data_IF_321042896312
#
_entry.id   IF_321042896312
#
_cell.length_a   1.000
_cell.length_b   1.000
_cell.length_c   1.000
_cell.angle_alpha   90.00
_cell.angle_beta   90.00
_cell.angle_gamma   90.00
#
_symmetry.space_group_name_H-M   'P 1'
#
loop_
_entity.id
_entity.type
_entity.pdbx_description
1 polymer ?
#
# COMPACT_ATOMS: atom_id res chain seq x y z
N UNK A 1 5.80 15.61 5.57
CA UNK A 1 6.12 13.98 5.95
C UNK A 1 7.47 14.34 6.49
N UNK A 2 7.65 13.00 7.06
CA UNK A 2 9.19 13.31 7.83
C UNK A 2 9.56 11.69 6.89
N UNK A 3 11.14 11.58 6.76
CA UNK A 3 11.60 10.44 6.22
C UNK A 3 10.73 8.97 6.60
N UNK A 4 10.38 8.26 6.23
CA UNK A 4 9.55 6.74 6.73
C UNK A 4 8.85 7.12 7.90
N UNK A 5 8.13 7.86 7.54
CA UNK A 5 6.86 8.02 8.44
C UNK A 5 5.89 7.71 8.07
N UNK A 6 5.33 7.50 6.83
CA UNK A 6 4.14 6.64 6.16
C UNK A 6 4.02 5.37 5.56
N UNK A 7 2.64 5.15 5.92
CA UNK A 7 2.36 3.87 5.37
C UNK A 7 1.63 4.08 4.27
N UNK A 8 1.56 3.29 3.21
CA UNK A 8 0.64 3.14 2.11
C UNK A 8 0.14 1.60 1.86
N UNK A 9 -1.19 1.69 1.75
CA UNK A 9 -2.24 0.34 1.18
C UNK A 9 -2.57 0.55 -0.12
N UNK A 10 -2.05 -0.09 -1.44
CA UNK A 10 -2.70 0.50 -2.25
C UNK A 10 -3.87 -0.35 -3.02
N UNK A 11 -4.26 -1.14 -2.06
CA UNK A 11 -5.58 -2.18 -2.55
C UNK A 11 -6.33 -2.60 -1.39
N UNK A 12 -6.35 -1.33 -0.39
CA UNK A 12 -7.08 -1.47 0.98
C UNK A 12 -8.35 -2.48 1.96
N UNK A 13 -9.51 -1.88 0.47
CA UNK A 13 -10.61 -2.04 1.03
C UNK A 13 -10.95 -1.72 2.07
N UNK A 14 -11.57 -2.13 2.98
CA UNK A 14 -11.65 -2.28 4.49
C UNK A 14 -10.77 -2.49 5.16
N UNK A 15 -9.64 -3.18 5.00
CA UNK A 15 -8.74 -3.79 5.91
C UNK A 15 -7.82 -2.63 6.19
N UNK A 16 -8.27 -1.93 7.10
CA UNK A 16 -7.39 -0.60 7.68
C UNK A 16 -7.38 -0.96 9.79
N UNK A 17 -8.29 -2.01 9.70
CA UNK A 17 -7.84 -2.29 11.52
C UNK A 17 -6.20 -3.17 11.62
N UNK A 18 -5.88 -3.91 10.60
CA UNK A 18 -5.24 -4.92 11.32
C UNK A 18 -3.64 -4.28 10.40
N UNK A 19 -3.49 -3.03 9.60
CA UNK A 19 -2.68 -2.41 9.34
C UNK A 19 -2.46 -1.26 11.08
N UNK A 20 -3.48 -0.68 11.13
CA UNK A 20 -3.17 0.48 12.50
C UNK A 20 -3.05 -0.28 14.07
N UNK A 21 -3.45 -1.67 13.89
CA UNK A 21 -2.82 -2.53 15.06
C UNK A 21 -1.46 -2.50 15.25
N UNK A 22 -1.27 -3.04 14.45
CA UNK A 22 0.17 -3.92 14.00
C UNK A 22 1.50 -2.46 13.89
N UNK A 23 0.97 -0.98 13.11
CA UNK A 23 2.22 -0.63 12.88
C UNK A 23 1.66 1.35 13.25
N UNK A 24 0.54 1.59 14.12
CA UNK A 24 0.15 2.58 14.96
C UNK A 24 1.06 3.22 15.70
N UNK A 25 1.61 2.66 16.43
CA UNK A 25 2.34 3.24 17.43
C UNK A 25 3.50 3.68 16.38
N UNK A 26 4.39 3.38 15.32
CA UNK A 26 5.53 3.64 14.84
C UNK A 26 5.25 5.00 13.80
N UNK A 27 4.42 4.50 12.75
CA UNK A 27 3.95 5.29 12.00
C UNK A 27 2.98 7.01 11.99
N UNK A 28 3.12 7.43 11.46
CA UNK A 28 2.48 9.17 11.64
C UNK A 28 1.54 9.53 10.60
N UNK A 29 1.40 8.62 9.61
CA UNK A 29 0.83 8.73 8.72
C UNK A 29 0.34 7.58 7.68
N UNK A 30 -0.75 7.04 7.88
CA UNK A 30 -1.39 6.44 7.20
C UNK A 30 -2.35 6.18 5.66
N UNK A 31 -1.82 6.00 4.74
CA UNK A 31 -2.81 6.09 3.17
C UNK A 31 -3.43 4.84 2.88
N UNK A 32 -4.30 4.73 2.73
CA UNK A 32 -5.16 3.62 2.62
C UNK A 32 -6.12 3.83 1.17
N UNK A 33 -5.84 2.84 0.08
CA UNK A 33 -6.28 3.25 -1.21
C UNK A 33 -7.43 2.28 -1.29
N UNK A 34 -8.21 2.63 -1.73
CA UNK A 34 -9.36 1.69 -2.90
C UNK A 34 -10.23 2.41 -4.33
N UNK A 35 -10.36 1.67 -5.35
CA UNK A 35 -10.98 2.48 -6.27
C UNK A 35 -12.84 2.61 -5.96
N UNK A 36 -13.02 1.50 -4.99
CA UNK A 36 -14.22 1.75 -4.64
C UNK A 36 -14.98 2.82 -3.36
N UNK A 37 -13.88 3.36 -2.92
CA UNK A 37 -14.21 4.37 -1.90
C UNK A 37 -15.70 5.56 -1.99
N UNK A 38 -16.21 5.44 -1.88
CA UNK A 38 -17.56 6.50 -1.89
C UNK A 38 -18.00 6.85 -0.49
N UNK A 39 -17.43 8.51 -0.49
CA UNK A 39 -17.45 9.03 0.93
C UNK A 39 -18.79 9.73 1.05
N UNK A 40 -19.93 9.47 0.09
CA UNK A 40 -21.06 10.10 0.80
C UNK A 40 -21.80 8.14 1.67
N UNK A 41 -20.86 7.43 1.91
CA UNK A 41 -21.36 6.40 2.64
C UNK A 41 -20.44 5.75 3.22
N UNK A 42 -19.37 5.86 3.60
CA UNK A 42 -18.45 5.92 4.26
C UNK A 42 -18.29 5.42 5.48
N UNK A 43 -17.79 4.43 5.87
CA UNK A 43 -17.98 3.64 7.09
C UNK A 43 -16.66 2.66 7.41
N UNK A 44 -16.08 2.95 7.89
CA UNK A 44 -14.31 2.92 8.51
C UNK A 44 -14.74 2.12 9.76
N UNK A 45 -14.49 0.70 9.92
CA UNK A 45 -14.38 -0.13 10.82
C UNK A 45 -12.96 0.24 11.69
N UNK A 46 -13.45 1.13 12.80
CA UNK A 46 -12.70 1.35 14.08
C UNK A 46 -11.36 0.09 14.77
N UNK A 47 -10.10 1.16 14.85
CA UNK A 47 -9.43 -0.18 15.08
C UNK A 47 -9.29 -0.13 16.94
N UNK A 48 -9.14 -1.26 17.38
CA UNK A 48 -9.58 -1.44 18.68
C UNK A 48 -8.35 -0.46 19.43
N UNK A 49 -9.02 0.60 20.26
CA UNK A 49 -8.01 1.61 21.54
C UNK A 49 -7.91 2.71 20.48
N UNK A 50 -8.06 3.17 19.21
CA UNK A 50 -8.09 4.30 18.32
C UNK A 50 -9.75 4.92 18.45
N UNK A 51 -9.76 5.53 18.43
CA UNK A 51 -10.93 6.76 18.51
C UNK A 51 -10.41 7.89 17.17
N UNK A 52 -11.48 8.21 16.02
CA UNK A 52 -11.56 8.84 15.34
C UNK A 52 -11.75 10.53 15.89
N UNK A 53 -11.00 11.85 15.72
CA UNK A 53 -11.12 12.61 15.89
C UNK A 53 -12.52 13.42 14.78
N UNK A 54 -13.85 13.53 14.82
CA UNK A 54 -14.92 13.95 14.39
C UNK A 54 -14.27 15.11 13.86
N UNK A 55 -13.71 16.34 14.63
CA UNK A 55 -13.61 17.75 14.09
C UNK A 55 -12.12 17.89 13.14
N UNK A 56 -11.70 16.36 12.70
CA UNK A 56 -10.36 15.89 12.37
C UNK A 56 -11.02 15.83 10.66
N UNK A 57 -12.05 15.88 10.69
CA UNK A 57 -12.43 15.26 9.53
C UNK A 57 -12.63 16.12 8.14
N UNK A 58 -11.53 16.32 6.92
CA UNK A 58 -11.60 16.44 5.85
C UNK A 58 -12.04 16.30 4.54
N UNK A 59 -12.96 16.22 3.79
CA UNK A 59 -12.90 15.91 2.16
C UNK A 59 -12.99 16.50 0.93
N UNK A 60 -12.12 16.01 0.59
CA UNK A 60 -11.52 16.69 -0.57
C UNK A 60 -11.96 15.99 -2.45
N UNK A 61 -12.34 16.43 -3.14
CA UNK A 61 -12.88 16.21 -4.48
C UNK A 61 -14.53 15.76 -4.25
N UNK A 62 -14.78 14.56 -5.17
CA UNK A 62 -16.38 14.39 -5.28
C UNK A 62 -16.80 13.40 -3.91
N UNK A 63 -17.83 13.00 -3.44
CA UNK A 63 -18.44 12.54 -2.73
C UNK A 63 -18.45 10.79 -3.18
N UNK A 64 -18.60 11.21 -4.50
CA UNK A 64 -18.92 10.18 -5.35
C UNK A 64 -18.51 9.62 -6.62
N UNK A 65 -17.88 9.18 -7.40
CA UNK A 65 -17.24 8.79 -8.90
C UNK A 65 -17.56 7.22 -9.20
N UNK A 66 -17.75 7.32 -10.69
CA UNK A 66 -18.11 6.19 -11.16
C UNK A 66 -16.52 5.96 -11.89
N UNK A 67 -16.29 4.78 -12.28
CA UNK A 67 -15.10 3.96 -13.16
C UNK A 67 -15.77 4.42 -14.63
N UNK A 68 -14.84 4.63 -15.57
CA UNK A 68 -15.17 5.19 -17.10
C UNK A 68 -13.75 4.74 -18.11
N UNK A 69 -13.83 3.53 -18.62
CA UNK A 69 -13.38 3.78 -19.85
C UNK A 69 -12.72 4.64 -20.46
N UNK A 70 -11.03 4.86 -20.44
CA UNK A 70 -10.39 5.95 -21.51
C UNK A 70 -9.72 5.12 -22.67
N UNK A 71 -10.66 5.60 -23.76
CA UNK A 71 -10.30 5.07 -25.07
C UNK A 71 -9.30 6.12 -25.68
N UNK A 72 -8.32 5.73 -26.58
CA UNK A 72 -7.32 6.80 -27.12
C UNK A 72 -7.58 5.79 -28.72
N UNK A 73 -7.48 6.08 -29.70
CA UNK A 73 -7.49 5.86 -30.83
C UNK A 73 -8.37 4.84 -30.97
N UNK A 74 -9.34 4.60 -30.48
CA UNK A 74 -10.69 4.29 -30.71
C UNK A 74 -10.52 2.80 -29.78
N UNK A 75 -9.46 2.57 -29.31
CA UNK A 75 -9.01 1.15 -28.33
C UNK A 75 -9.08 1.79 -27.11
N UNK A 76 -9.55 1.03 -26.35
CA UNK A 76 -9.64 1.04 -24.76
C UNK A 76 -8.34 0.73 -23.97
N UNK A 77 -7.81 2.03 -23.72
CA UNK A 77 -6.45 2.42 -22.87
C UNK A 77 -6.28 1.40 -21.75
N UNK A 78 -7.16 2.69 -21.08
CA UNK A 78 -7.62 2.31 -19.23
C UNK A 78 -8.40 2.55 -18.99
N UNK A 79 -8.22 2.26 -17.80
CA UNK A 79 -9.76 2.57 -16.51
C UNK A 79 -9.19 3.63 -16.05
N UNK A 80 -10.53 5.18 -15.81
CA UNK A 80 -10.45 6.15 -15.57
C UNK A 80 -11.48 6.68 -13.61
N UNK A 81 -10.82 6.97 -13.05
CA UNK A 81 -12.42 7.15 -11.94
C UNK A 81 -11.27 8.87 -11.48
N UNK A 82 -12.33 9.76 -11.29
CA UNK A 82 -12.36 10.96 -10.24
C UNK A 82 -11.63 10.75 -9.39
N UNK A 83 -10.32 10.88 -8.39
CA UNK A 83 -9.98 10.81 -7.16
C UNK A 83 -10.80 11.67 -6.09
N UNK A 84 -10.22 11.45 -4.88
CA UNK A 84 -10.84 11.91 -3.91
C UNK A 84 -9.99 11.43 -2.44
N UNK A 85 -10.26 12.40 -1.23
CA UNK A 85 -9.22 12.35 -0.26
C UNK A 85 -10.62 12.30 1.10
N UNK A 86 -10.09 11.38 1.96
CA UNK A 86 -10.96 11.47 3.25
C UNK A 86 -9.78 11.41 4.24
N UNK A 87 -9.48 12.29 4.95
CA UNK A 87 -8.42 13.20 5.96
C UNK A 87 -9.15 12.79 7.07
N UNK A 88 -8.34 12.42 8.00
CA UNK A 88 -8.85 12.27 9.21
C UNK A 88 -7.92 11.45 10.93
N UNK A 89 -7.62 12.12 11.99
CA UNK A 89 -6.81 12.47 12.59
C UNK A 89 -7.47 11.01 13.83
N UNK A 90 -6.69 10.15 14.16
CA UNK A 90 -7.24 8.94 14.79
C UNK A 90 -6.15 9.16 16.18
N UNK A 91 -6.60 9.12 17.40
CA UNK A 91 -6.23 9.14 18.60
C UNK A 91 -6.12 7.69 19.49
N UNK A 92 -5.18 7.42 19.94
CA UNK A 92 -4.84 5.85 20.83
C UNK A 92 -5.63 6.60 22.31
N UNK A 93 -6.57 6.00 22.74
CA UNK A 93 -7.08 6.34 23.87
C UNK A 93 -6.25 5.93 25.21
N UNK A 94 -5.29 4.82 24.99
CA UNK A 94 -4.70 4.98 25.88
C UNK A 94 -2.91 5.33 26.39
N UNK A 95 -2.62 6.37 25.01
CA UNK A 95 -1.46 7.40 24.97
C UNK A 95 -1.18 8.23 24.77
N UNK A 96 -2.88 8.43 24.26
CA UNK A 96 -3.28 9.82 23.76
C UNK A 96 -2.07 10.59 22.05
N UNK A 97 -1.85 9.15 21.73
CA UNK A 97 -0.73 8.92 20.31
C UNK A 97 -1.62 9.52 18.96
N UNK A 98 -1.57 10.73 18.43
CA UNK A 98 -2.43 10.78 17.10
C UNK A 98 -1.23 10.54 15.88
N UNK A 99 -2.56 10.01 15.48
CA UNK A 99 -2.09 9.46 13.66
C UNK A 99 -3.02 10.30 12.76
N UNK A 100 -2.00 10.62 11.54
CA UNK A 100 -3.02 10.99 10.44
C UNK A 100 -3.84 9.56 9.63
N UNK A 101 -4.89 9.51 9.02
CA UNK A 101 -5.69 8.71 8.23
C UNK A 101 -6.35 9.15 6.81
N UNK A 102 -5.41 9.00 5.67
CA UNK A 102 -6.08 9.13 4.28
C UNK A 102 -6.87 8.50 3.98
N UNK A 103 -7.60 7.93 3.29
CA UNK A 103 -8.67 7.59 2.58
C UNK A 103 -8.50 8.06 0.97
N UNK A 104 -7.94 7.16 0.25
CA UNK A 104 -7.56 7.88 -1.36
C UNK A 104 -8.82 6.85 -2.13
N UNK A 105 -9.74 7.59 -2.57
CA UNK A 105 -10.43 6.84 -3.94
C UNK A 105 -9.46 6.74 -5.62
N UNK A 106 -9.27 5.71 -5.64
CA UNK A 106 -8.60 5.37 -6.91
C UNK A 106 -7.50 4.43 -7.26
N UNK A 107 -7.12 4.48 -8.39
CA UNK A 107 -6.18 2.83 -8.39
C UNK A 107 -4.65 3.27 -7.66
N UNK A 108 -4.08 2.34 -6.80
CA UNK A 108 -3.33 2.15 -6.03
C UNK A 108 -1.65 2.71 -6.57
N UNK A 109 -1.74 2.43 -8.25
CA UNK A 109 -0.14 3.30 -8.63
C UNK A 109 -0.32 4.30 -8.79
N UNK A 110 -1.42 5.04 -8.97
CA UNK A 110 -1.38 6.50 -9.07
C UNK A 110 -1.23 7.36 -7.27
N UNK A 111 -1.86 6.39 -6.53
CA UNK A 111 -1.74 7.32 -5.03
C UNK A 111 0.00 6.59 -4.61
N UNK A 112 0.62 5.84 -5.20
CA UNK A 112 1.85 5.44 -4.58
C UNK A 112 2.66 6.64 -5.63
N UNK A 113 2.80 7.02 -7.08
CA UNK A 113 3.27 7.87 -7.13
C UNK A 113 2.79 9.54 -6.96
N UNK A 114 1.55 9.44 -6.35
CA UNK A 114 1.35 10.70 -5.45
C UNK A 114 1.89 11.00 -3.63
N UNK A 115 2.90 9.60 -3.41
CA UNK A 115 3.57 9.55 -2.05
C UNK A 115 5.16 10.67 -2.25
N UNK A 116 5.68 11.53 -1.41
CA UNK A 116 6.54 11.80 -2.06
C UNK A 116 8.10 11.00 -1.75
N UNK A 117 8.98 10.90 -2.12
CA UNK A 117 10.41 10.24 -2.58
C UNK A 117 10.77 9.32 -0.95
N UNK A 118 11.92 8.75 -1.01
CA UNK A 118 11.93 8.22 0.70
C UNK A 118 10.34 8.98 1.74
N UNK A 119 9.41 8.85 1.39
CA UNK A 119 9.10 9.31 2.82
C UNK A 119 8.02 7.89 2.93
N UNK A 120 7.83 6.49 2.79
CA UNK A 120 7.19 5.55 2.95
C UNK A 120 8.36 4.73 3.96
N UNK A 121 7.76 4.18 5.17
CA UNK A 121 8.61 3.07 6.16
C UNK A 121 7.77 1.70 6.41
N UNK A 122 6.74 2.37 5.44
CA UNK A 122 6.14 1.04 5.30
C UNK A 122 5.07 0.78 4.03
N UNK A 123 5.30 0.08 3.18
CA UNK A 123 4.63 -0.46 1.85
C UNK A 123 3.71 -1.55 2.29
N UNK A 124 2.47 -2.15 2.25
CA UNK A 124 1.44 -2.83 2.41
C UNK A 124 0.84 -3.47 1.10
N UNK A 125 1.11 -5.12 0.71
CA UNK A 125 0.47 -5.11 -0.41
C UNK A 125 -0.29 -6.37 0.04
N UNK A 126 -1.40 -7.34 -0.06
CA UNK A 126 -2.28 -7.70 0.29
C UNK A 126 -2.98 -8.24 -1.29
N UNK A 127 -3.09 -9.87 -1.59
CA UNK A 127 -3.98 -9.23 -3.02
C UNK A 127 -5.36 -9.11 -2.69
N UNK A 128 -6.03 -8.95 -3.66
CA UNK A 128 -7.61 -8.89 -3.84
C UNK A 128 -8.21 -10.25 -3.37
N UNK A 129 -8.73 -9.90 -2.37
CA UNK A 129 -10.10 -10.65 -2.48
C UNK A 129 -10.93 -10.78 -3.85
N UNK A 130 -11.63 -11.86 -3.91
CA UNK A 130 -12.34 -11.39 -5.64
C UNK A 130 -13.75 -10.30 -4.89
N UNK A 131 -13.52 -9.04 -5.95
CA UNK A 131 -14.68 -8.32 -5.99
C UNK A 131 -13.83 -6.76 -5.56
N UNK A 132 -12.44 -7.03 -4.97
CA UNK A 132 -11.55 -5.62 -4.31
C UNK A 132 -10.89 -5.08 -5.65
N UNK A 133 -10.87 -4.13 -5.28
CA UNK A 133 -10.72 -2.90 -6.57
C UNK A 133 -9.72 -3.16 -7.11
N UNK A 134 -8.18 -3.32 -6.39
CA UNK A 134 -7.46 -3.81 -7.10
C UNK A 134 -6.88 -4.70 -8.03
N UNK A 135 -7.94 -5.76 -9.03
CA UNK A 135 -7.69 -6.95 -9.61
C UNK A 135 -6.38 -7.35 -10.35
N UNK A 136 -5.13 -7.54 -9.79
CA UNK A 136 -4.28 -8.15 -10.31
C UNK A 136 -2.89 -7.00 -10.54
N UNK A 137 -2.93 -6.14 -10.01
CA UNK A 137 -2.15 -5.27 -10.06
C UNK A 137 -0.58 -5.73 -9.58
N UNK A 138 0.73 -5.73 -10.08
CA UNK A 138 1.96 -6.23 -9.70
C UNK A 138 2.92 -5.63 -9.13
N UNK A 139 2.47 -4.86 -8.18
CA UNK A 139 3.45 -4.04 -7.26
C UNK A 139 4.56 -4.54 -6.79
N UNK A 140 4.59 -5.89 -6.38
CA UNK A 140 6.17 -6.40 -6.43
C UNK A 140 6.73 -6.32 -7.54
N UNK A 141 7.03 -6.16 -8.72
CA UNK A 141 7.49 -6.37 -9.63
C UNK A 141 7.76 -5.12 -10.57
N UNK A 142 8.63 -5.71 -11.66
CA UNK A 142 9.19 -4.29 -12.85
C UNK A 142 8.11 -5.02 -14.07
N UNK A 143 6.91 -4.56 -14.15
CA UNK A 143 6.59 -5.53 -15.49
C UNK A 143 6.03 -3.99 -16.28
N UNK A 144 6.43 -3.55 -17.60
CA UNK A 144 6.27 -2.91 -18.37
C UNK A 144 4.88 -3.23 -18.72
N UNK A 145 4.47 -1.62 -18.54
CA UNK A 145 2.95 -1.54 -19.54
C UNK A 145 2.99 -0.41 -20.43
N UNK A 146 1.73 -0.24 -21.18
CA UNK A 146 1.90 0.84 -22.05
C UNK A 146 1.29 2.42 -21.50
N UNK A 147 0.52 2.28 -20.20
CA UNK A 147 0.80 3.38 -19.38
C UNK A 147 1.91 3.58 -18.43
N UNK A 148 2.47 4.35 -18.54
CA UNK A 148 3.52 4.81 -17.24
C UNK A 148 3.33 4.36 -16.33
N UNK A 149 2.81 5.13 -15.31
CA UNK A 149 1.77 5.30 -14.10
C UNK A 149 1.71 3.25 -13.73
N UNK A 150 1.54 2.69 -14.46
CA UNK A 150 1.16 1.41 -13.97
C UNK A 150 2.85 0.26 -14.30
N UNK A 151 3.45 1.01 -14.51
CA UNK A 151 4.58 0.15 -15.34
C UNK A 151 5.62 0.79 -13.61
N UNK A 152 6.72 -0.87 -13.79
CA UNK A 152 7.84 -0.78 -13.06
C UNK A 152 7.45 -0.16 -11.47
N UNK A 153 6.77 -0.67 -11.08
CA UNK A 153 5.86 -0.14 -9.70
C UNK A 153 7.11 -0.59 -8.47
N UNK A 154 7.81 -2.14 -8.90
CA UNK A 154 8.89 -2.30 -7.65
C UNK A 154 10.29 -0.73 -7.93
N UNK A 155 10.29 -0.43 -8.75
CA UNK A 155 11.54 0.97 -8.65
C UNK A 155 10.58 2.06 -8.58
N UNK A 156 9.66 2.13 -8.29
CA UNK A 156 8.25 3.26 -7.95
C UNK A 156 8.43 3.24 -6.32
N UNK A 157 8.34 2.08 -5.68
CA UNK A 157 8.43 1.92 -4.90
C UNK A 157 9.90 1.71 -3.77
N UNK A 158 11.02 1.28 -4.86
CA UNK A 158 12.30 1.59 -4.13
C UNK A 158 12.55 3.45 -4.13
N UNK A 159 12.21 3.99 -4.89
CA UNK A 159 12.36 5.59 -4.40
C UNK A 159 11.48 6.27 -3.79
N UNK A 160 9.71 5.56 -3.19
CA UNK A 160 9.16 6.35 -2.12
C UNK A 160 9.98 5.26 -1.11
N UNK A 161 10.22 4.27 -0.78
CA UNK A 161 10.41 4.20 0.57
C UNK A 161 11.74 4.39 1.20
N UNK A 162 12.07 5.08 2.39
CA UNK A 162 13.43 5.25 3.25
C UNK A 162 14.01 3.89 3.89
N UNK A 163 14.97 3.81 3.20
CA UNK A 163 15.79 2.29 3.86
C UNK A 163 16.51 2.45 5.02
N UNK A 164 16.30 1.74 6.30
CA UNK A 164 15.37 0.37 6.22
C UNK A 164 13.88 0.91 6.08
N UNK A 165 13.09 0.09 5.52
CA UNK A 165 11.97 0.22 4.69
C UNK A 165 11.09 -1.22 5.75
N UNK A 166 9.84 -1.73 6.04
CA UNK A 166 8.96 -2.63 5.80
C UNK A 166 8.28 -2.79 4.69
N UNK A 167 8.14 -3.64 3.61
CA UNK A 167 7.79 -4.23 2.97
C UNK A 167 6.64 -5.35 3.70
N UNK A 168 4.95 -5.82 3.59
CA UNK A 168 4.20 -6.29 4.10
C UNK A 168 3.49 -7.08 2.43
N UNK A 169 4.04 -8.84 2.18
CA UNK A 169 3.60 -9.06 1.43
C UNK A 169 2.65 -10.51 1.78
N UNK A 170 1.92 -10.68 0.66
CA UNK A 170 1.16 -12.05 1.09
C UNK A 170 1.59 -13.58 0.00
N UNK A 171 3.04 -12.45 -0.67
CA UNK A 171 2.97 -13.17 -2.40
C UNK A 171 2.22 -13.49 -2.97
N UNK A 172 0.98 -12.25 -2.95
CA UNK A 172 0.02 -12.45 -4.17
C UNK A 172 0.35 -11.59 -5.11
N UNK A 173 0.23 -11.60 -6.51
CA UNK A 173 0.56 -10.48 -7.68
C UNK A 173 2.12 -10.12 -7.72
N UNK A 174 3.07 -10.51 -7.22
CA UNK A 174 4.60 -10.81 -7.71
C UNK A 174 5.56 -11.68 -8.12
N UNK A 175 6.25 -11.22 -9.19
CA UNK A 175 7.18 -12.01 -9.77
C UNK A 175 8.60 -12.85 -8.63
N UNK A 176 8.52 -12.69 -7.32
CA UNK A 176 9.57 -12.99 -6.36
C UNK A 176 9.45 -14.16 -5.86
N UNK A 177 9.93 -15.28 -6.51
CA UNK A 177 9.42 -16.46 -5.68
C UNK A 177 9.96 -16.92 -4.32
N UNK A 178 10.27 -16.20 -3.60
CA UNK A 178 10.28 -16.08 -1.96
C UNK A 178 9.37 -15.46 -1.40
N UNK A 179 8.88 -14.46 -1.88
CA UNK A 179 7.53 -13.69 -1.21
C UNK A 179 6.48 -15.10 -1.36
N UNK A 180 6.22 -15.33 -3.05
CA UNK A 180 5.19 -16.49 -2.65
C UNK A 180 5.10 -17.26 -2.27
N UNK A 181 6.36 -18.31 -1.93
CA UNK A 181 6.74 -19.28 -1.04
C UNK A 181 6.28 -19.10 0.77
N UNK A 182 6.91 -18.17 1.13
CA UNK A 182 6.30 -17.02 2.33
C UNK A 182 4.87 -17.02 2.77
N UNK A 183 4.46 -16.40 1.39
CA UNK A 183 2.77 -16.14 1.72
C UNK A 183 1.92 -17.43 1.62
N UNK A 184 2.42 -18.70 1.20
CA UNK A 184 1.90 -19.81 1.61
C UNK A 184 2.09 -21.17 2.36
N UNK A 185 3.57 -20.00 3.30
CA UNK A 185 3.34 -20.72 4.77
C UNK A 185 5.47 -21.63 4.57
N UNK A 186 5.90 -21.02 3.82
CA UNK A 186 6.99 -21.67 3.67
C UNK A 186 8.36 -20.76 4.87
N UNK A 187 8.31 -21.60 5.72
CA UNK A 187 8.83 -20.70 7.37
C UNK A 187 10.59 -20.68 7.24
N UNK A 188 11.09 -21.31 6.15
CA UNK A 188 12.16 -21.51 6.06
C UNK A 188 12.88 -20.08 4.99
N UNK A 189 12.39 -19.48 4.22
CA UNK A 189 13.00 -18.60 3.84
C UNK A 189 12.43 -17.05 4.78
N UNK A 190 14.01 -16.92 5.70
CA UNK A 190 14.23 -15.96 6.36
C UNK A 190 15.32 -14.72 5.63
N UNK A 191 16.18 -14.65 4.61
CA UNK A 191 16.37 -13.86 3.86
C UNK A 191 16.85 -14.27 2.53
N UNK A 192 16.80 -13.12 1.21
CA UNK A 192 17.16 -13.36 0.28
C UNK A 192 17.40 -11.98 -0.37
N UNK A 193 18.16 -12.20 -1.72
CA UNK A 193 18.67 -11.19 -2.41
C UNK A 193 17.79 -11.02 -3.45
N UNK A 194 17.70 -9.99 -4.23
CA UNK A 194 16.64 -9.82 -5.63
C UNK A 194 16.47 -8.03 -5.59
N UNK A 195 16.46 -7.72 -6.86
CA UNK A 195 16.29 -6.38 -7.25
C UNK A 195 17.08 -5.23 -6.44
N UNK A 196 18.60 -5.76 -6.25
CA UNK A 196 19.63 -4.73 -5.54
C UNK A 196 19.03 -4.29 -4.09
N UNK A 197 18.13 -5.13 -3.61
CA UNK A 197 17.43 -5.24 -2.22
C UNK A 197 17.71 -6.29 -1.34
N UNK A 198 17.92 -6.30 -0.14
CA UNK A 198 17.90 -7.25 0.80
C UNK A 198 16.79 -7.56 1.92
N UNK A 199 16.41 -8.83 1.37
CA UNK A 199 14.99 -8.62 2.05
C UNK A 199 15.19 -9.92 3.63
N UNK A 200 14.88 -9.49 4.56
CA UNK A 200 15.00 -10.44 5.56
C UNK A 200 13.70 -10.35 6.13
N UNK A 201 12.81 -11.22 6.58
CA UNK A 201 11.36 -11.47 7.50
C UNK A 201 11.38 -11.68 8.75
N UNK A 202 11.31 -10.51 9.50
CA UNK A 202 10.58 -10.11 10.45
C UNK A 202 9.68 -10.53 11.17
N UNK A 203 8.56 -10.80 11.12
CA UNK A 203 7.64 -11.57 11.18
C UNK A 203 6.27 -11.93 10.58
N UNK A 204 5.54 -13.19 10.44
CA UNK A 204 3.80 -13.14 10.10
C UNK A 204 3.01 -12.67 10.79
N UNK A 205 1.57 -11.70 9.97
CA UNK A 205 1.06 -11.20 10.57
C UNK A 205 -0.27 -12.44 10.04
N UNK A 206 -1.34 -11.65 10.73
CA UNK A 206 -2.51 -12.80 10.61
C UNK A 206 -2.80 -12.48 8.98
N UNK A 207 -3.60 -14.00 8.47
CA UNK A 207 -4.18 -14.07 7.34
C UNK A 207 -2.92 -14.22 6.07
N UNK A 208 -1.81 -15.00 6.82
CA UNK A 208 -0.72 -15.02 5.54
C UNK A 208 0.22 -14.24 5.26
N UNK A 209 0.27 -13.06 5.94
CA UNK A 209 0.84 -11.92 5.26
C UNK A 209 2.05 -11.78 6.19
N UNK A 210 3.41 -11.95 5.52
CA UNK A 210 4.76 -11.87 5.57
C UNK A 210 5.33 -10.61 6.08
N UNK A 211 6.05 -9.85 6.79
CA UNK A 211 6.68 -8.87 7.29
C UNK A 211 8.20 -8.90 6.55
N UNK A 212 8.51 -8.18 5.66
CA UNK A 212 10.02 -8.36 4.78
C UNK A 212 10.64 -6.90 5.80
N UNK A 213 11.69 -6.79 5.81
CA UNK A 213 12.67 -5.67 6.41
C UNK A 213 13.85 -5.86 4.64
N UNK A 214 13.53 -4.32 4.78
CA UNK A 214 14.05 -4.28 3.49
C UNK A 214 15.41 -3.16 3.22
N UNK A 215 16.74 -3.47 2.92
CA UNK A 215 17.62 -2.81 2.81
C UNK A 215 18.20 -2.66 1.40
N UNK A 216 19.22 -1.74 0.83
CA UNK A 216 19.96 -1.54 -0.06
C UNK A 216 21.09 -2.67 0.15
N UNK A 217 21.08 -3.21 -0.86
CA UNK A 217 22.18 -4.50 -1.28
C UNK A 217 23.50 -3.94 -1.62
N UNK A 218 24.51 -4.00 -1.36
CA UNK A 218 25.70 -3.10 -1.38
C UNK A 218 26.24 -3.97 -2.97
N UNK A 219 25.95 -4.93 -3.49
CA UNK A 219 26.50 -5.92 -4.29
C UNK A 219 25.38 -5.95 -5.58
N UNK A 220 25.95 -5.45 -6.77
CA UNK A 220 25.58 -5.91 -8.16
C UNK A 220 24.63 -7.34 -8.45
N UNK A 221 23.20 -7.64 -8.04
CA UNK A 221 22.94 -8.72 -9.25
C UNK A 221 22.90 -8.45 -10.81
N UNK A 222 24.00 -9.63 -11.58
CA UNK A 222 24.18 -9.69 -12.52
C UNK A 222 22.50 -10.39 -13.32
N UNK A 223 22.38 -9.88 -14.60
CA UNK A 223 20.88 -10.31 -14.99
C UNK A 223 20.81 -11.60 -15.17
N UNK A 224 19.75 -12.59 -14.71
CA UNK A 224 19.18 -14.05 -14.81
C UNK A 224 19.85 -14.46 -16.55
#
# INVERSE_FOLDING_TARGET
MKKGSAFIYPCAGSDVVGPIEHFGQQMETFVFVDIRYQFSRFEVRKPAGWHEDPDSVLIEGPLRSGISPVFLDGQRHYRHIKPAWRHSQYVHAATGRTIDVVFRRGFGQYALHEMPDESLGVFFHRGDSLGEGGSGVFFLANRHKHHAPLSNLLDVIKRKVAYPALIVSDGSNTSIRALQAAGHGDTSVQVFFRHGLRWERVRTLNRGSVVWRVELSPADDPPP
#
